data_IF_938649692611
#
_entry.id   IF_938649692611
#
_cell.length_a   1.000
_cell.length_b   1.000
_cell.length_c   1.000
_cell.angle_alpha   90.00
_cell.angle_beta   90.00
_cell.angle_gamma   90.00
#
_symmetry.space_group_name_H-M   'P 1'
#
loop_
_entity.id
_entity.type
_entity.pdbx_description
1 polymer ?
#
# COMPACT_ATOMS: atom_id res chain seq x y z
N UNK A 1 6.35 -2.91 -16.96
CA UNK A 1 6.73 -2.46 -15.88
C UNK A 1 6.00 -3.20 -14.87
N UNK A 2 6.40 -4.59 -14.00
CA UNK A 2 5.77 -4.61 -13.05
C UNK A 2 5.62 -4.08 -11.63
N UNK A 3 4.97 -3.44 -10.74
CA UNK A 3 4.55 -2.94 -9.76
C UNK A 3 4.28 -3.89 -8.75
N UNK A 4 4.35 -3.89 -7.57
CA UNK A 4 4.09 -4.39 -6.25
C UNK A 4 4.26 -3.74 -5.11
N UNK A 5 2.72 -3.71 -4.73
CA UNK A 5 2.75 -3.08 -2.99
C UNK A 5 2.71 -4.19 -2.00
N UNK A 6 3.40 -4.10 -0.62
CA UNK A 6 3.23 -5.00 0.06
C UNK A 6 3.28 -4.27 1.76
N UNK A 7 2.57 -4.30 2.73
CA UNK A 7 2.60 -4.00 3.91
C UNK A 7 3.81 -5.13 4.19
N UNK A 8 4.90 -5.23 4.68
CA UNK A 8 5.57 -6.26 5.70
C UNK A 8 5.60 -6.23 7.04
N UNK A 9 4.49 -5.13 7.59
CA UNK A 9 4.49 -5.71 9.56
C UNK A 9 5.82 -6.10 10.62
N UNK A 10 7.10 -4.72 9.26
CA UNK A 10 8.18 -5.12 10.27
C UNK A 10 9.28 -5.85 9.17
N UNK A 11 10.33 -4.78 8.39
CA UNK A 11 10.87 -5.35 7.29
C UNK A 11 11.95 -6.65 8.39
N UNK A 12 12.29 -6.18 9.65
CA UNK A 12 13.14 -7.32 10.16
C UNK A 12 12.62 -8.34 10.37
N UNK A 13 11.80 -8.62 10.53
CA UNK A 13 10.61 -10.00 10.44
C UNK A 13 10.40 -10.27 9.55
N UNK A 14 9.81 -9.74 8.41
CA UNK A 14 9.45 -10.40 6.86
C UNK A 14 11.28 -10.63 6.54
N UNK A 15 12.64 -9.78 6.53
CA UNK A 15 13.77 -10.80 6.17
C UNK A 15 13.81 -11.87 6.49
N UNK A 16 13.78 -11.99 7.92
CA UNK A 16 13.58 -12.90 8.75
C UNK A 16 12.70 -14.81 8.67
N UNK A 17 11.77 -14.50 8.11
CA UNK A 17 10.80 -15.27 6.94
C UNK A 17 10.98 -15.13 5.58
N UNK A 18 12.20 -14.80 5.22
CA UNK A 18 12.53 -15.28 3.47
C UNK A 18 11.66 -14.26 2.41
N UNK A 19 11.68 -13.15 2.84
CA UNK A 19 11.48 -12.01 2.32
C UNK A 19 11.77 -11.88 0.78
N UNK A 20 13.28 -12.17 0.34
CA UNK A 20 14.07 -13.06 -0.30
C UNK A 20 13.73 -13.63 -1.95
N UNK A 21 13.32 -15.02 -1.10
CA UNK A 21 12.50 -15.78 -2.08
C UNK A 21 11.19 -15.19 -2.44
N UNK A 22 10.68 -14.19 -1.97
CA UNK A 22 9.79 -13.64 -2.58
C UNK A 22 9.69 -12.30 -3.24
N UNK A 23 10.44 -12.13 -3.45
CA UNK A 23 11.44 -10.72 -4.36
C UNK A 23 12.12 -11.45 -5.16
N UNK A 24 12.38 -12.42 -5.54
CA UNK A 24 13.33 -13.41 -6.46
C UNK A 24 12.04 -14.01 -7.22
N UNK A 25 10.91 -14.46 -6.59
CA UNK A 25 9.67 -15.22 -7.39
C UNK A 25 8.91 -14.09 -8.13
N UNK A 26 8.33 -12.91 -7.22
CA UNK A 26 7.54 -11.83 -7.56
C UNK A 26 8.15 -11.17 -8.82
N UNK A 27 9.92 -10.90 -9.17
CA UNK A 27 10.35 -10.41 -9.77
C UNK A 27 10.10 -9.19 -10.64
N UNK A 28 9.45 -8.00 -9.20
CA UNK A 28 9.02 -6.56 -9.60
C UNK A 28 9.98 -5.93 -10.27
N UNK A 29 9.61 -4.86 -11.14
CA UNK A 29 10.53 -3.78 -11.81
C UNK A 29 10.28 -2.65 -10.33
N UNK A 30 9.48 -2.24 -9.95
CA UNK A 30 9.30 -1.61 -8.62
C UNK A 30 8.41 -1.99 -7.36
N UNK A 31 9.11 -1.88 -6.49
CA UNK A 31 8.47 -2.71 -5.11
C UNK A 31 8.28 -1.14 -3.99
N UNK A 32 7.08 -1.33 -3.30
CA UNK A 32 6.43 -0.21 -2.51
C UNK A 32 6.14 -0.72 -1.50
N UNK A 33 6.80 -0.92 -0.28
CA UNK A 33 7.01 -1.49 0.70
C UNK A 33 6.20 -0.72 1.95
N UNK A 34 5.19 -0.56 2.77
CA UNK A 34 5.09 -0.05 3.61
C UNK A 34 5.08 -0.74 5.13
N UNK A 35 4.94 -0.36 6.18
CA UNK A 35 5.29 -0.55 7.80
C UNK A 35 6.59 -1.60 7.81
N UNK A 36 7.41 -0.89 7.22
CA UNK A 36 9.08 -1.07 7.07
C UNK A 36 9.30 -1.45 8.43
N UNK A 37 9.04 -0.15 9.33
CA UNK A 37 9.06 -0.47 11.47
C UNK A 37 10.84 -0.50 11.68
N UNK A 38 11.62 0.11 10.48
CA UNK A 38 12.79 -0.12 10.67
C UNK A 38 13.82 1.24 9.77
N UNK A 39 14.67 1.95 11.02
CA UNK A 39 15.64 2.33 9.99
C UNK A 39 16.50 2.02 9.46
N UNK A 40 17.42 2.10 8.05
CA UNK A 40 18.36 1.25 7.52
C UNK A 40 19.51 1.03 8.46
N UNK A 41 20.36 1.78 9.46
CA UNK A 41 21.01 1.17 10.32
C UNK A 41 20.94 0.37 11.18
N UNK A 42 19.61 0.02 11.64
CA UNK A 42 18.80 -1.10 12.22
C UNK A 42 18.24 -2.43 11.39
N UNK A 43 18.61 -2.31 10.64
CA UNK A 43 18.66 -3.40 9.59
C UNK A 43 20.12 -4.46 10.50
N UNK A 44 19.63 -6.25 10.23
CA UNK A 44 20.71 -7.09 10.48
C UNK A 44 22.05 -6.77 9.44
N UNK A 45 22.95 -7.39 10.29
CA UNK A 45 24.61 -7.11 9.10
C UNK A 45 24.33 -8.43 8.13
N UNK A 46 23.29 -9.63 7.53
CA UNK A 46 23.47 -10.44 6.62
C UNK A 46 22.30 -9.76 5.85
N UNK A 47 21.46 -8.33 6.23
CA UNK A 47 20.74 -7.58 5.46
C UNK A 47 21.51 -6.77 4.30
N UNK A 48 20.78 -6.88 3.09
CA UNK A 48 21.18 -6.02 1.50
C UNK A 48 19.75 -5.72 1.13
N UNK A 49 20.41 -4.47 0.49
CA UNK A 49 19.31 -4.32 -0.24
C UNK A 49 19.05 -5.06 -1.71
N UNK A 50 18.01 -4.85 -1.99
CA UNK A 50 17.94 -6.07 -2.98
C UNK A 50 18.74 -5.61 -4.44
N UNK A 51 19.48 -6.97 -4.69
CA UNK A 51 20.78 -6.58 -5.42
C UNK A 51 19.82 -5.73 -7.18
N UNK A 52 20.78 -5.06 -7.73
CA UNK A 52 19.98 -4.27 -8.60
C UNK A 52 19.07 -3.39 -8.85
N UNK A 53 18.40 -3.13 -7.64
CA UNK A 53 17.68 -2.38 -7.09
C UNK A 53 18.31 -0.95 -6.42
N UNK A 54 17.58 0.29 -6.78
CA UNK A 54 17.66 1.76 -5.98
C UNK A 54 17.07 1.62 -4.95
N UNK A 55 16.91 2.10 -3.99
CA UNK A 55 16.36 1.89 -2.87
C UNK A 55 16.12 3.66 -1.91
N UNK A 56 15.10 3.50 -1.75
CA UNK A 56 14.88 5.03 -1.04
C UNK A 56 13.96 4.68 0.02
N UNK A 57 14.16 4.57 1.58
CA UNK A 57 14.05 4.67 2.83
C UNK A 57 12.78 6.43 3.14
N UNK A 58 11.76 5.82 3.55
CA UNK A 58 11.16 7.23 4.72
C UNK A 58 10.43 6.33 5.68
N UNK A 59 11.32 6.12 6.77
CA UNK A 59 11.53 5.79 8.03
C UNK A 59 10.52 6.74 8.92
N UNK A 60 9.69 6.17 9.85
CA UNK A 60 9.40 7.09 10.81
C UNK A 60 10.01 7.75 11.71
N UNK A 61 10.04 8.79 12.43
CA UNK A 61 10.61 9.58 13.74
C UNK A 61 10.93 8.33 14.23
N UNK A 62 9.30 8.08 15.29
CA UNK A 62 9.81 6.80 15.92
C UNK A 62 10.23 5.64 15.85
N UNK A 63 11.11 5.18 16.48
CA UNK A 63 12.05 3.97 16.17
C UNK A 63 10.87 2.94 16.70
N UNK A 64 10.60 1.72 15.28
CA UNK A 64 10.09 0.54 15.18
C UNK A 64 8.37 0.80 14.99
N UNK A 65 8.09 1.73 14.65
CA UNK A 65 6.86 2.30 14.09
C UNK A 65 6.57 3.17 12.77
N UNK A 66 5.40 2.43 11.89
CA UNK A 66 5.24 2.69 10.14
C UNK A 66 6.62 3.09 9.87
N UNK A 67 6.35 4.31 8.35
CA UNK A 67 7.80 4.07 7.35
C UNK A 67 7.48 3.30 6.28
N UNK A 68 7.89 3.96 5.06
CA UNK A 68 7.47 3.36 3.28
C UNK A 68 9.00 2.85 3.38
N UNK A 69 9.00 2.33 2.22
CA UNK A 69 10.27 2.01 1.35
C UNK A 69 9.89 1.64 -0.11
N UNK A 70 10.13 2.52 -0.95
CA UNK A 70 10.21 2.05 -2.31
C UNK A 70 11.76 1.18 -3.18
N UNK A 71 11.87 0.73 -4.14
CA UNK A 71 13.20 -0.20 -4.47
C UNK A 71 12.21 -0.15 -5.90
N UNK A 72 13.71 0.16 -6.94
CA UNK A 72 13.14 -0.41 -8.30
C UNK A 72 14.54 -0.21 -9.20
N UNK A 73 14.10 -1.10 -10.04
CA UNK A 73 15.65 -1.61 -10.68
C UNK A 73 15.14 -1.04 -12.36
N UNK A 74 14.47 0.06 -12.33
CA UNK A 74 13.99 0.50 -14.01
C UNK A 74 14.58 1.93 -13.36
N UNK A 75 14.79 2.63 -12.66
CA UNK A 75 15.34 3.95 -12.27
C UNK A 75 14.60 4.67 -11.43
N UNK A 76 14.97 5.29 -10.75
CA UNK A 76 13.70 6.01 -9.24
C UNK A 76 14.12 7.50 -9.45
N UNK A 77 13.28 8.42 -9.67
CA UNK A 77 13.41 9.69 -9.08
C UNK A 77 12.41 9.92 -7.79
N UNK A 78 12.82 10.52 -6.35
CA UNK A 78 12.20 10.83 -5.44
C UNK A 78 11.42 12.02 -5.91
N UNK A 79 10.25 12.30 -5.65
CA UNK A 79 9.40 13.58 -5.91
C UNK A 79 8.98 14.45 -4.70
N UNK A 80 8.46 13.48 -3.97
CA UNK A 80 8.01 13.75 -2.65
C UNK A 80 8.06 13.03 -1.05
N UNK A 81 8.18 13.74 0.05
CA UNK A 81 7.82 13.07 1.09
C UNK A 81 6.39 13.35 1.54
N UNK A 82 5.39 12.77 2.11
CA UNK A 82 4.17 13.50 2.80
C UNK A 82 2.90 13.68 1.75
N UNK A 83 1.90 14.41 2.05
CA UNK A 83 0.96 14.74 0.98
C UNK A 83 1.00 16.06 0.71
N UNK A 84 2.27 17.20 1.48
CA UNK A 84 2.22 18.01 0.72
C UNK A 84 2.89 18.61 -0.18
N UNK A 85 3.30 19.30 -0.89
CA UNK A 85 4.24 19.77 -1.97
C UNK A 85 5.66 20.05 -1.49
N UNK A 86 5.87 20.65 -0.38
CA UNK A 86 7.30 20.61 -0.13
C UNK A 86 8.25 18.91 0.24
N UNK A 87 9.62 18.93 0.13
CA UNK A 87 10.15 17.85 0.52
C UNK A 87 10.21 18.02 1.87
N UNK A 88 9.57 18.53 2.66
CA UNK A 88 9.78 18.89 4.14
C UNK A 88 9.97 17.69 4.96
N UNK A 89 10.66 16.83 5.22
CA UNK A 89 10.40 15.55 6.23
C UNK A 89 10.03 15.21 7.30
N UNK A 90 9.74 16.93 7.91
CA UNK A 90 9.53 17.14 9.09
C UNK A 90 7.22 17.36 9.10
N UNK A 91 7.01 17.21 7.78
CA UNK A 91 5.63 17.18 7.51
C UNK A 91 5.17 15.43 7.91
N UNK A 92 5.99 15.09 7.45
CA UNK A 92 5.22 13.57 7.79
C UNK A 92 6.06 12.92 8.63
N UNK A 93 5.85 13.12 10.07
CA UNK A 93 6.64 12.74 10.54
C UNK A 93 6.10 11.32 11.18
N UNK A 94 5.44 10.48 10.88
CA UNK A 94 5.26 8.84 10.64
C UNK A 94 5.46 8.08 9.10
N UNK A 95 6.09 8.55 8.02
CA UNK A 95 6.73 8.25 6.83
C UNK A 95 5.69 7.39 6.07
N UNK A 96 4.39 7.75 5.94
CA UNK A 96 3.64 7.32 5.30
C UNK A 96 3.66 7.48 3.81
N UNK A 97 4.64 8.26 3.48
CA UNK A 97 3.66 8.89 1.68
C UNK A 97 5.16 8.87 1.27
N UNK A 98 5.88 8.07 0.47
CA UNK A 98 7.21 8.41 -0.59
C UNK A 98 6.58 8.13 -1.82
N UNK A 99 6.47 9.39 -2.50
CA UNK A 99 5.91 10.05 -4.15
C UNK A 99 7.25 9.55 -4.76
N UNK A 100 7.46 8.52 -5.42
CA UNK A 100 8.82 8.62 -6.81
C UNK A 100 7.92 7.96 -7.96
N UNK A 101 9.17 8.54 -9.03
CA UNK A 101 8.83 8.25 -10.54
C UNK A 101 9.15 7.35 -10.94
N UNK A 102 9.16 6.92 -11.96
CA UNK A 102 9.86 5.38 -12.44
C UNK A 102 9.12 5.19 -14.10
N UNK A 103 10.20 5.49 -14.67
CA UNK A 103 10.04 5.47 -16.56
C UNK A 103 8.62 6.02 -16.63
N UNK A 104 8.49 7.45 -15.58
CA UNK A 104 7.35 7.93 -16.22
C UNK A 104 6.26 8.11 -15.49
N UNK A 105 6.19 6.80 -14.75
CA UNK A 105 4.79 6.67 -14.01
C UNK A 105 5.24 7.27 -12.61
N UNK A 106 3.87 8.43 -12.47
CA UNK A 106 4.07 8.22 -10.29
C UNK A 106 3.94 7.27 -9.76
N UNK A 107 4.39 7.13 -8.63
CA UNK A 107 3.98 6.14 -7.83
C UNK A 107 3.83 6.71 -6.31
N UNK A 108 2.77 6.47 -6.28
CA UNK A 108 2.86 7.13 -4.43
C UNK A 108 2.68 5.77 -3.42
N UNK A 109 3.60 5.57 -2.50
CA UNK A 109 3.38 4.48 -1.60
C UNK A 109 3.09 5.26 -0.45
N UNK A 110 1.90 4.71 0.17
CA UNK A 110 0.83 4.81 1.22
C UNK A 110 0.94 3.68 1.68
N UNK A 111 0.59 4.37 3.33
CA UNK A 111 0.68 3.48 4.58
C UNK A 111 -0.58 4.91 5.13
N UNK A 112 -1.18 4.19 5.37
CA UNK A 112 -2.74 5.30 5.57
C UNK A 112 -3.19 4.71 6.93
N UNK A 113 -3.22 6.13 7.95
CA UNK A 113 -3.52 5.55 9.28
C UNK A 113 -4.18 4.73 9.67
N UNK A 114 -4.05 3.47 11.07
CA UNK A 114 -4.69 2.40 10.92
C UNK A 114 -5.86 3.27 12.36
N UNK A 115 -7.36 3.47 12.47
CA UNK A 115 -8.18 4.23 13.30
C UNK A 115 -8.29 3.31 14.81
N UNK A 116 -8.33 1.96 14.93
CA UNK A 116 -8.65 0.95 15.85
C UNK A 116 -8.14 1.23 17.25
N UNK A 117 -7.22 1.58 17.84
CA UNK A 117 -6.41 1.84 18.40
C UNK A 117 -6.94 2.72 19.64
N UNK A 118 -7.87 3.96 19.30
CA UNK A 118 -8.17 4.81 20.09
C UNK A 118 -8.83 6.27 19.62
N UNK A 119 -9.91 6.55 20.00
CA UNK A 119 -10.97 7.81 19.17
C UNK A 119 -10.23 8.45 18.54
N UNK A 120 -9.13 9.30 19.24
CA UNK A 120 -8.12 10.26 18.94
C UNK A 120 -7.28 9.65 17.87
N UNK A 121 -6.86 8.49 17.75
CA UNK A 121 -6.29 7.88 16.30
C UNK A 121 -7.41 7.84 14.97
N UNK A 122 -9.10 7.88 15.03
CA UNK A 122 -9.90 7.63 13.94
C UNK A 122 -9.74 9.02 13.70
N UNK A 123 -9.76 9.99 14.61
CA UNK A 123 -10.26 11.35 13.80
C UNK A 123 -9.37 11.52 13.35
N UNK A 124 -7.85 11.08 13.42
CA UNK A 124 -6.64 11.80 12.65
C UNK A 124 -6.78 11.02 11.54
N UNK A 125 -7.10 9.53 11.21
CA UNK A 125 -7.42 9.10 10.15
C UNK A 125 -8.66 9.69 9.11
N UNK A 126 -9.76 10.06 9.63
CA UNK A 126 -10.38 10.95 9.19
C UNK A 126 -10.08 12.05 8.37
N UNK A 127 -9.11 12.80 9.27
CA UNK A 127 -8.69 14.25 8.24
C UNK A 127 -7.54 14.16 7.63
N UNK A 128 -6.89 12.77 7.84
CA UNK A 128 -5.80 12.34 7.12
C UNK A 128 -6.57 11.63 5.33
N UNK A 129 -7.35 11.26 5.72
CA UNK A 129 -8.17 10.76 3.95
C UNK A 129 -8.37 11.63 3.29
N UNK A 130 -8.84 13.07 4.05
CA UNK A 130 -9.43 14.26 3.34
C UNK A 130 -8.16 14.68 2.58
N UNK A 131 -7.87 15.26 3.11
CA UNK A 131 -5.95 15.61 2.73
C UNK A 131 -5.48 15.24 1.70
N UNK A 132 -5.63 13.58 1.96
CA UNK A 132 -5.33 13.03 1.04
C UNK A 132 -6.04 12.84 -0.81
N UNK A 133 -7.16 12.97 -0.43
CA UNK A 133 -7.77 12.78 -1.55
C UNK A 133 -7.82 14.60 -1.83
N UNK A 134 -7.86 15.43 -1.18
CA UNK A 134 -7.29 16.91 -1.93
C UNK A 134 -6.02 16.54 -2.58
N UNK A 135 -5.18 16.54 -2.18
CA UNK A 135 -3.89 16.22 -2.78
C UNK A 135 -3.79 15.67 -3.91
N UNK A 136 -4.58 14.24 -4.12
CA UNK A 136 -4.50 13.60 -4.93
C UNK A 136 -4.99 14.00 -5.93
N UNK A 137 -5.67 15.31 -5.66
CA UNK A 137 -6.45 16.00 -7.24
C UNK A 137 -5.39 16.36 -8.32
N UNK A 138 -4.30 16.64 -8.07
CA UNK A 138 -3.12 17.13 -8.96
C UNK A 138 -2.96 15.84 -10.09
N UNK A 139 -3.34 14.50 -9.40
CA UNK A 139 -2.96 13.18 -10.78
C UNK A 139 -3.79 13.04 -11.31
N UNK A 140 -5.48 13.82 -11.27
CA UNK A 140 -6.52 13.42 -11.81
C UNK A 140 -6.82 14.15 -13.37
N UNK A 141 -7.14 13.68 -14.37
CA UNK A 141 -6.90 14.48 -15.39
C UNK A 141 -5.57 15.00 -15.85
N UNK A 142 -4.39 14.12 -15.31
CA UNK A 142 -3.04 14.83 -15.80
C UNK A 142 -2.50 13.52 -16.95
N UNK A 143 -2.19 14.09 -18.02
CA UNK A 143 -1.67 13.59 -19.05
C UNK A 143 -0.31 12.30 -18.56
N UNK A 144 0.13 12.36 -17.40
CA UNK A 144 0.81 11.12 -16.92
C UNK A 144 0.05 10.41 -16.12
N UNK A 145 0.72 8.75 -15.85
CA UNK A 145 0.30 7.83 -15.31
C UNK A 145 0.61 7.74 -14.19
N UNK A 146 -0.24 7.73 -12.97
CA UNK A 146 0.13 8.00 -11.92
C UNK A 146 -0.70 6.52 -11.12
N UNK A 147 -0.32 5.78 -9.89
CA UNK A 147 -0.50 5.05 -9.20
C UNK A 147 -0.44 5.24 -8.63
N UNK A 148 -1.80 5.20 -6.96
CA UNK A 148 -1.48 5.51 -5.50
C UNK A 148 -1.57 3.84 -4.93
N UNK A 149 -0.78 3.25 -4.30
CA UNK A 149 -0.45 1.93 -4.01
C UNK A 149 -0.19 2.16 -2.40
N UNK A 150 -0.70 1.11 -1.78
CA UNK A 150 -0.39 0.57 -0.19
C UNK A 150 -1.65 0.18 0.45
N UNK A 151 -1.45 -0.33 1.90
CA UNK A 151 -2.11 -0.14 2.58
C UNK A 151 -3.20 1.36 3.20
N UNK A 152 -4.48 0.78 2.30
CA UNK A 152 -5.16 1.86 3.03
C UNK A 152 -6.47 1.94 4.00
N UNK A 153 -5.79 0.81 4.77
CA UNK A 153 -6.52 0.23 5.82
C UNK A 153 -7.89 0.47 6.21
N UNK A 154 -8.43 0.70 4.69
CA UNK A 154 -9.88 0.71 4.73
C UNK A 154 -10.31 -0.63 3.55
N UNK A 155 -11.29 -1.57 3.91
CA UNK A 155 -12.21 -2.09 2.83
C UNK A 155 -13.53 -1.62 2.47
N UNK A 156 -13.11 -1.40 1.23
CA UNK A 156 -14.34 -0.73 0.27
C UNK A 156 -15.34 -0.98 0.70
N UNK A 157 -15.86 -2.50 0.22
CA UNK A 157 -17.30 -3.13 -0.04
C UNK A 157 -17.56 -4.08 0.35
N UNK A 158 -18.55 -5.10 0.70
CA UNK A 158 -19.20 -5.92 1.17
C UNK A 158 -17.96 -7.16 0.82
N UNK A 159 -17.96 -7.20 -0.17
CA UNK A 159 -16.49 -8.36 -0.74
C UNK A 159 -15.35 -8.29 -0.67
N UNK A 160 -15.12 -7.21 0.00
CA UNK A 160 -13.45 -6.56 0.67
C UNK A 160 -13.48 -7.12 2.23
N UNK A 161 -15.03 -7.94 2.68
CA UNK A 161 -14.02 -8.50 3.46
C UNK A 161 -15.37 -9.59 3.92
N UNK A 162 -14.68 -10.29 5.07
CA UNK A 162 -15.15 -11.82 5.48
C UNK A 162 -16.54 -11.60 5.97
N UNK A 163 -16.65 -10.69 6.64
CA UNK A 163 -18.00 -10.47 7.91
C UNK A 163 -17.87 -9.26 7.47
N UNK A 164 -18.92 -8.73 7.12
CA UNK A 164 -19.19 -7.42 7.00
C UNK A 164 -20.12 -6.59 7.86
N UNK A 165 -21.21 -7.89 7.95
CA UNK A 165 -22.27 -7.40 9.34
C UNK A 165 -21.28 -7.49 10.82
N UNK A 166 -20.39 -8.08 11.23
CA UNK A 166 -19.99 -8.30 12.39
C UNK A 166 -19.22 -6.84 12.49
N UNK A 167 -18.45 -6.38 11.58
CA UNK A 167 -17.46 -5.72 11.16
C UNK A 167 -17.90 -4.28 11.00
N UNK A 168 -19.19 -3.76 10.86
CA UNK A 168 -20.24 -2.43 10.57
C UNK A 168 -19.91 -0.74 11.48
N UNK A 169 -18.72 -1.15 12.57
CA UNK A 169 -18.46 -0.45 13.56
C UNK A 169 -16.67 -0.24 13.74
N UNK A 170 -16.38 -0.93 13.17
CA UNK A 170 -15.02 -1.55 13.12
C UNK A 170 -13.84 -0.34 12.61
N UNK A 171 -12.94 0.19 12.72
CA UNK A 171 -12.40 1.65 11.85
C UNK A 171 -11.60 0.48 10.93
N UNK A 172 -11.53 1.03 9.45
CA UNK A 172 -11.31 0.46 8.34
C UNK A 172 -12.78 -0.41 7.52
N UNK A 173 -13.74 -0.42 8.17
CA UNK A 173 -14.92 -0.56 7.60
C UNK A 173 -16.05 0.47 8.01
N UNK A 174 -15.81 1.45 8.96
CA UNK A 174 -16.76 2.94 8.85
C UNK A 174 -17.77 3.18 7.10
N UNK A 175 -18.91 3.50 7.62
CA UNK A 175 -19.78 3.97 6.95
C UNK A 175 -19.31 5.22 6.15
N UNK A 176 -18.33 5.92 6.37
CA UNK A 176 -17.99 7.39 6.30
C UNK A 176 -16.55 6.85 5.47
N UNK A 177 -15.77 5.78 6.21
CA UNK A 177 -14.28 5.57 5.07
C UNK A 177 -14.69 4.84 3.98
N UNK A 178 -16.18 3.90 3.42
CA UNK A 178 -16.28 3.51 3.14
C UNK A 178 -16.75 4.53 1.41
N UNK A 179 -17.82 5.56 2.04
CA UNK A 179 -18.05 6.66 1.36
C UNK A 179 -16.98 7.36 0.96
N UNK A 180 -15.82 7.64 1.49
CA UNK A 180 -14.70 8.43 1.69
C UNK A 180 -14.32 7.62 0.31
N UNK A 181 -13.91 6.35 0.31
CA UNK A 181 -13.47 5.72 -0.99
C UNK A 181 -14.12 5.84 -1.71
N UNK A 182 -15.59 5.90 -1.95
CA UNK A 182 -16.62 5.97 -3.54
C UNK A 182 -16.08 7.30 -3.45
N UNK A 183 -16.35 8.28 -2.99
CA UNK A 183 -15.67 9.33 -3.30
C UNK A 183 -14.63 9.27 -4.49
N UNK A 184 -13.57 9.19 -3.47
CA UNK A 184 -12.01 8.95 -4.41
C UNK A 184 -12.23 8.45 -5.80
N UNK A 185 -12.83 7.12 -5.96
CA UNK A 185 -13.12 6.48 -7.54
C UNK A 185 -13.95 7.46 -8.06
N UNK A 186 -14.80 8.17 -7.97
CA UNK A 186 -15.72 9.06 -8.21
C UNK A 186 -15.04 10.15 -9.13
N UNK A 187 -13.51 10.56 -8.14
CA UNK A 187 -13.09 11.58 -8.77
C UNK A 187 -12.31 11.02 -9.99
N UNK A 188 -12.20 9.87 -10.34
CA UNK A 188 -11.28 9.73 -11.88
C UNK A 188 -9.99 8.54 -10.82
N UNK A 189 -10.30 7.86 -9.81
CA UNK A 189 -9.52 6.74 -9.62
C UNK A 189 -9.75 5.40 -9.91
N UNK A 190 -9.00 4.52 -10.41
CA UNK A 190 -9.37 3.14 -10.61
C UNK A 190 -8.69 2.12 -9.57
N UNK A 191 -9.95 1.29 -9.05
CA UNK A 191 -9.51 0.31 -8.52
C UNK A 191 -9.10 -0.74 -9.12
N UNK A 192 -7.20 -1.00 -9.59
CA UNK A 192 -6.99 -1.91 -10.52
C UNK A 192 -7.42 -3.45 -10.37
N UNK A 193 -6.98 -3.70 -9.18
CA UNK A 193 -7.59 -5.23 -8.97
C UNK A 193 -8.73 -5.59 -9.09
N UNK A 194 -10.01 -5.17 -8.59
CA UNK A 194 -11.14 -4.92 -8.71
C UNK A 194 -12.05 -5.11 -9.85
N UNK A 195 -11.03 -3.96 -11.17
CA UNK A 195 -11.40 -3.90 -12.41
C UNK A 195 -11.46 -5.16 -12.95
N UNK A 196 -9.88 -5.63 -13.28
CA UNK A 196 -9.27 -7.16 -13.45
C UNK A 196 -9.98 -8.28 -13.25
N UNK A 197 -10.25 -8.50 -11.95
CA UNK A 197 -11.17 -9.32 -11.87
C UNK A 197 -12.65 -9.70 -11.52
N UNK A 198 -13.42 -8.39 -11.56
CA UNK A 198 -14.57 -8.17 -11.08
C UNK A 198 -14.95 -8.23 -9.71
N UNK A 199 -16.62 -8.34 -9.98
CA UNK A 199 -17.33 -8.42 -8.61
C UNK A 199 -17.00 -9.67 -8.11
N UNK A 200 -16.07 -10.06 -7.33
CA UNK A 200 -16.38 -11.57 -6.60
C UNK A 200 -15.57 -11.36 -5.17
N UNK A 201 -16.14 -11.91 -4.02
CA UNK A 201 -15.62 -12.03 -2.39
C UNK A 201 -14.08 -12.14 -2.80
N UNK A 202 -13.87 -10.98 -2.22
CA UNK A 202 -11.87 -11.21 -2.28
C UNK A 202 -11.32 -10.96 -3.23
N UNK A 203 -10.29 -11.60 -3.74
CA UNK A 203 -8.89 -11.60 -2.71
C UNK A 203 -8.85 -10.91 -1.44
N UNK A 204 -8.72 -11.64 -0.39
CA UNK A 204 -7.96 -10.33 0.72
C UNK A 204 -6.40 -10.26 1.11
N UNK A 205 -6.19 -9.47 1.49
CA UNK A 205 -4.94 -8.92 1.36
C UNK A 205 -3.98 -9.15 2.81
N UNK A 206 -5.30 -8.84 3.78
CA UNK A 206 -4.74 -9.18 5.40
C UNK A 206 -5.42 -9.96 6.07
N UNK A 207 -4.78 -10.53 7.32
CA UNK A 207 -5.82 -11.56 8.04
C UNK A 207 -5.30 -10.96 9.42
N UNK A 208 -5.88 -11.13 10.37
CA UNK A 208 -5.44 -10.92 11.61
C UNK A 208 -5.09 -12.13 12.12
N UNK A 209 -4.12 -12.04 13.43
CA UNK A 209 -3.08 -12.97 13.89
C UNK A 209 -4.11 -14.01 14.53
N UNK A 210 -5.42 -13.51 15.13
CA UNK A 210 -6.09 -13.90 16.02
C UNK A 210 -7.50 -15.25 15.48
N UNK A 211 -7.37 -16.49 16.13
CA UNK A 211 -8.49 -17.10 15.98
C UNK A 211 -8.27 -18.05 14.39
N UNK A 212 -7.14 -17.87 14.08
CA UNK A 212 -6.16 -18.77 12.74
C UNK A 212 -7.25 -18.50 11.47
N UNK A 213 -7.63 -16.66 11.27
CA UNK A 213 -8.28 -15.64 10.43
C UNK A 213 -7.81 -16.40 9.18
N UNK A 214 -6.52 -16.50 8.79
CA UNK A 214 -5.60 -16.62 7.57
C UNK A 214 -5.89 -18.37 7.06
N UNK A 215 -5.96 -18.91 7.98
CA UNK A 215 -6.44 -20.88 7.63
C UNK A 215 -7.59 -20.38 7.42
N UNK A 216 -8.42 -19.83 7.43
CA UNK A 216 -9.93 -20.09 7.31
C UNK A 216 -10.38 -19.26 6.22
N UNK A 217 -9.42 -18.24 5.62
CA UNK A 217 -9.75 -17.39 4.99
C UNK A 217 -10.75 -16.18 5.15
N UNK A 218 -10.16 -15.64 6.65
CA UNK A 218 -11.13 -14.47 7.16
C UNK A 218 -10.30 -13.07 7.01
N UNK A 219 -10.23 -12.98 5.82
CA UNK A 219 -9.55 -11.56 5.88
C UNK A 219 -10.40 -10.17 5.12
N UNK A 220 -8.91 -9.33 5.33
CA UNK A 220 -9.93 -7.98 4.64
C UNK A 220 -8.81 -7.49 3.50
N UNK A 221 -9.81 -7.25 2.18
CA UNK A 221 -8.97 -6.51 1.13
C UNK A 221 -8.77 -4.68 1.52
N UNK A 222 -7.65 -4.64 2.19
CA UNK A 222 -7.29 -3.28 2.48
C UNK A 222 -6.00 -2.71 1.68
N UNK A 223 -5.20 -3.88 0.69
CA UNK A 223 -3.94 -3.01 0.14
C UNK A 223 -4.30 -2.90 -1.10
N UNK A 224 -3.94 -1.87 -1.68
CA UNK A 224 -3.83 -1.29 -3.11
C UNK A 224 -3.51 -1.18 -4.13
N UNK A 225 -3.84 -1.08 -5.24
CA UNK A 225 -3.42 -0.02 -6.64
C UNK A 225 -4.30 0.59 -7.21
N UNK A 226 -4.04 2.03 -6.73
CA UNK A 226 -5.14 2.58 -7.89
C UNK A 226 -4.84 3.45 -8.70
N UNK A 227 -5.48 4.01 -9.93
CA UNK A 227 -4.99 4.37 -10.83
C UNK A 227 -5.36 5.64 -11.23
N UNK A 228 -4.77 6.47 -11.79
CA UNK A 228 -5.84 7.33 -13.20
C UNK A 228 -5.95 6.99 -14.49
N UNK A 229 -6.70 7.08 -15.36
CA UNK A 229 -7.13 7.64 -16.30
C UNK A 229 -6.16 6.77 -17.63
N UNK A 230 -5.14 7.23 -16.97
CA UNK A 230 -3.71 6.89 -18.14
C UNK A 230 -3.02 5.81 -17.92
N UNK A 231 -2.90 5.84 -16.44
CA UNK A 231 -1.95 4.07 -15.80
C UNK A 231 -2.96 3.39 -15.72
N UNK A 232 -4.76 3.44 -16.09
CA UNK A 232 -5.23 2.14 -16.18
C UNK A 232 -5.34 1.84 -17.13
N UNK A 233 -5.26 2.82 -18.58
CA UNK A 233 -4.95 2.20 -19.32
C UNK A 233 -3.82 1.31 -20.11
N UNK A 234 -3.12 1.43 -19.07
CA UNK A 234 -1.11 0.60 -19.35
C UNK A 234 -1.68 -0.75 -18.70
N UNK A 235 -2.57 -0.97 -17.65
CA UNK A 235 -2.79 -2.06 -17.26
C UNK A 235 -3.17 -3.38 -17.83
N UNK A 236 -2.58 -3.92 -17.49
CA UNK A 236 -2.14 -5.68 -18.65
C UNK A 236 -3.04 -7.05 -17.57
N UNK A 237 -2.32 -7.23 -16.55
CA UNK A 237 -3.15 -7.70 -14.92
C UNK A 237 -2.45 -7.36 -13.47
N UNK A 238 -3.50 -7.62 -12.98
CA UNK A 238 -3.59 -7.28 -11.30
C UNK A 238 -3.50 -8.58 -10.45
N UNK A 239 -3.17 -8.91 -9.41
CA UNK A 239 -3.97 -10.07 -8.99
C UNK A 239 -2.81 -10.62 -7.04
N UNK A 240 -3.16 -11.22 -6.60
CA UNK A 240 -3.39 -11.22 -5.08
C UNK A 240 -2.02 -12.47 -5.08
N UNK A 241 -0.44 -12.00 -4.63
CA UNK A 241 -0.03 -13.35 -4.18
C UNK A 241 -0.19 -13.80 -2.60
N UNK A 242 -1.24 -14.65 -2.27
CA UNK A 242 -1.67 -15.07 -0.97
C UNK A 242 -0.79 -16.06 -0.42
N UNK A 243 0.61 -16.27 -0.63
CA UNK A 243 1.35 -17.03 -0.10
C UNK A 243 1.86 -16.34 0.72
N UNK A 244 2.23 -14.94 0.08
CA UNK A 244 3.46 -13.88 0.82
C UNK A 244 2.67 -13.50 2.67
N UNK A 245 1.51 -13.43 2.35
CA UNK A 245 0.60 -13.20 3.59
C UNK A 245 0.04 -14.59 4.50
N UNK A 246 0.35 -15.64 4.37
CA UNK A 246 0.45 -17.12 4.64
C UNK A 246 1.78 -16.84 5.47
N UNK A 247 2.93 -16.56 4.72
CA UNK A 247 4.57 -16.72 5.65
C UNK A 247 5.36 -15.53 5.95
N UNK A 248 5.41 -14.51 5.21
CA UNK A 248 6.14 -13.30 5.46
C UNK A 248 5.36 -12.36 6.14
N UNK A 249 4.27 -11.92 6.02
CA UNK A 249 3.83 -10.71 6.58
C UNK A 249 2.17 -11.37 7.33
N UNK A 250 1.69 -10.16 7.75
CA UNK A 250 0.23 -10.76 7.66
C UNK A 250 -0.90 -9.83 6.79
N UNK A 251 -0.10 -9.29 5.55
CA UNK A 251 -0.69 -8.98 4.74
C UNK A 251 0.27 -10.10 3.32
N UNK A 252 -0.44 -9.94 2.53
CA UNK A 252 -0.36 -10.12 1.18
C UNK A 252 -0.22 -9.13 -0.44
N UNK A 253 1.05 -9.47 -1.02
CA UNK A 253 1.45 -8.18 -1.87
C UNK A 253 0.23 -8.38 -3.01
N UNK A 254 0.20 -6.89 -3.40
CA UNK A 254 -0.75 -7.22 -4.29
C UNK A 254 0.39 -6.44 -5.61
N UNK A 255 0.25 -7.14 -6.24
CA UNK A 255 0.66 -7.32 -7.91
C UNK A 255 0.29 -6.69 -9.36
N UNK A 256 0.69 -5.55 -10.33
CA UNK A 256 0.40 -5.48 -11.23
C UNK A 256 1.03 -5.09 -12.24
N UNK A 257 0.66 -5.45 -13.66
CA UNK A 257 1.62 -5.35 -14.84
C UNK A 257 1.02 -4.45 -15.69
N UNK A 258 2.29 -3.56 -16.02
CA UNK A 258 2.13 -2.72 -16.74
C UNK A 258 2.49 -2.41 -18.14
N UNK A 259 1.94 -2.14 -19.33
CA UNK A 259 2.61 -2.30 -20.35
C UNK A 259 3.34 -0.65 -20.79
N UNK A 260 4.42 -0.55 -20.43
CA UNK A 260 5.41 0.52 -20.12
C UNK A 260 7.00 -0.11 -20.58
#
# INVERSE_FOLDING_TARGET
MRVVTWNLNGIRAAHRKGLYDFIDRIDADVMLFQEVRALPEQMPKDWKEPEGYDVIWHPAQRKGYSGVMSCSRVGMEEIGRGIDTDLDETRDPEGRVLHTKHNGMHCVNIYLPNGSSRDQRQAYKDQWIEDLMEWAEMFVGSEEPAILCGDLNIAHTEDDIWDPKGNKTSSGFLEHEREWFTRLLDRGWHDLLRIHIGSQKGPYTWWSNFRRARERDRGWRIDYVLANDVARSMMKSAEVMREGGMVVSDHAPVIVDFDI
#
